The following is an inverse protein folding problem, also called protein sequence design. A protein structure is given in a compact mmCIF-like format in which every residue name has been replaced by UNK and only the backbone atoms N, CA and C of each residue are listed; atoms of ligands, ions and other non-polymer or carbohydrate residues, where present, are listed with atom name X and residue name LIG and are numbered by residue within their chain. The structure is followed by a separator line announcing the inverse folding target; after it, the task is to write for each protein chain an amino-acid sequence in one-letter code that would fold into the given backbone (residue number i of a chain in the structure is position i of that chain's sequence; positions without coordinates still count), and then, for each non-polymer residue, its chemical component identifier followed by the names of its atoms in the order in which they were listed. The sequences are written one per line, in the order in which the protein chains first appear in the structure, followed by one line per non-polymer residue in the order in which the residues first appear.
data_IF_303999439160
#
_entry.id   IF_303999439160
#
_cell.length_a   1.000
_cell.length_b   1.000
_cell.length_c   1.000
_cell.angle_alpha   90.00
_cell.angle_beta   90.00
_cell.angle_gamma   90.00
#
_symmetry.space_group_name_H-M   'P 1'
#
loop_
_entity.id
_entity.type
_entity.pdbx_description
1 polymer ?
#
# COMPACT_ATOMS: atom_id res chain seq x y z
N UNK A 1 -27.94 61.47 25.81
CA UNK A 1 -27.52 60.20 26.12
C UNK A 1 -27.35 59.21 24.80
N UNK A 2 -26.72 59.72 24.00
CA UNK A 2 -26.57 59.09 22.71
C UNK A 2 -24.97 58.81 22.11
N UNK A 3 -24.13 59.12 22.39
CA UNK A 3 -22.58 59.17 22.75
C UNK A 3 -21.79 58.42 23.31
N UNK A 4 -22.47 57.51 24.40
CA UNK A 4 -21.88 56.48 25.01
C UNK A 4 -22.33 54.83 24.59
N UNK A 5 -23.26 55.07 23.76
CA UNK A 5 -23.51 54.04 23.87
C UNK A 5 -23.02 53.56 22.29
N UNK A 6 -22.36 54.09 21.33
CA UNK A 6 -21.50 53.97 20.21
C UNK A 6 -20.13 53.17 20.33
N UNK A 7 -19.40 54.02 21.38
CA UNK A 7 -18.26 53.40 21.69
C UNK A 7 -18.24 52.03 22.53
N UNK A 8 -19.28 51.66 22.32
CA UNK A 8 -18.89 50.15 23.47
C UNK A 8 -19.44 48.80 22.44
N UNK A 9 -20.17 49.47 21.01
CA UNK A 9 -20.22 48.55 19.87
C UNK A 9 -19.47 48.56 18.96
N UNK A 10 -18.57 49.48 18.87
CA UNK A 10 -16.90 49.60 18.27
C UNK A 10 -16.15 48.55 19.15
N UNK A 11 -16.11 48.80 20.72
CA UNK A 11 -14.91 47.62 20.85
C UNK A 11 -15.61 47.06 20.75
N UNK A 12 -16.41 46.04 20.85
CA UNK A 12 -16.86 44.96 20.61
C UNK A 12 -16.69 44.19 19.03
N UNK A 13 -16.39 45.07 18.06
CA UNK A 13 -16.05 44.55 16.91
C UNK A 13 -14.26 44.46 16.65
N UNK A 14 -13.45 44.84 17.37
CA UNK A 14 -12.14 45.21 17.20
C UNK A 14 -11.51 43.77 17.97
N UNK A 15 -12.03 43.20 19.39
CA UNK A 15 -11.58 42.11 19.41
C UNK A 15 -12.29 40.52 18.61
N UNK A 16 -13.27 40.77 17.79
CA UNK A 16 -13.51 39.64 16.87
C UNK A 16 -12.78 39.67 15.42
N UNK A 17 -11.79 41.15 15.67
CA UNK A 17 -10.62 40.94 14.20
C UNK A 17 -9.68 41.03 15.05
N UNK A 18 -9.03 40.53 16.13
CA UNK A 18 -7.81 39.70 16.58
C UNK A 18 -7.90 38.45 17.13
N UNK A 19 -8.77 37.63 17.20
CA UNK A 19 -9.01 36.32 17.43
C UNK A 19 -8.91 35.36 15.68
N UNK A 20 -8.86 35.92 14.79
CA UNK A 20 -8.54 35.87 13.15
C UNK A 20 -6.97 36.29 12.92
N UNK A 21 -6.02 35.86 13.72
CA UNK A 21 -4.46 35.51 13.12
C UNK A 21 -3.71 35.16 13.98
N UNK A 22 -3.94 33.47 14.31
CA UNK A 22 -2.96 32.81 14.64
C UNK A 22 -3.66 31.60 14.25
N UNK A 23 -3.60 31.00 13.16
CA UNK A 23 -3.73 29.79 12.82
C UNK A 23 -2.58 30.01 12.18
N UNK A 24 -1.53 29.07 12.42
CA UNK A 24 -0.77 28.72 11.72
C UNK A 24 -1.10 27.58 10.68
N UNK A 25 -0.77 28.17 9.15
CA UNK A 25 -1.04 27.36 8.33
C UNK A 25 -0.42 25.68 8.39
N UNK A 26 -0.98 24.95 9.07
CA UNK A 26 -0.68 23.56 8.74
C UNK A 26 -1.43 23.45 6.90
N UNK A 27 -0.68 22.74 6.39
CA UNK A 27 -1.16 22.47 4.80
C UNK A 27 -2.27 21.60 5.25
N UNK A 28 -3.27 22.41 4.86
CA UNK A 28 -4.95 21.87 5.04
C UNK A 28 -4.83 20.58 3.93
N UNK A 29 -4.51 19.65 4.05
CA UNK A 29 -5.71 18.11 3.45
C UNK A 29 -7.05 18.62 3.60
N UNK A 30 -7.23 18.71 1.84
CA UNK A 30 -8.50 19.26 1.86
C UNK A 30 -9.79 17.75 1.80
N UNK A 31 -10.23 17.96 3.39
CA UNK A 31 -11.31 16.86 3.76
C UNK A 31 -12.42 17.63 3.40
N UNK A 32 -13.13 17.47 1.82
CA UNK A 32 -14.21 17.71 1.03
C UNK A 32 -15.43 16.60 2.23
N UNK A 33 -16.08 16.60 2.83
CA UNK A 33 -17.20 16.16 3.31
C UNK A 33 -18.45 15.34 2.10
N UNK A 34 -17.49 14.54 1.37
CA UNK A 34 -17.98 13.52 0.57
C UNK A 34 -18.86 12.55 1.42
N UNK A 35 -19.55 11.90 0.66
CA UNK A 35 -20.13 10.53 1.30
C UNK A 35 -19.57 9.90 1.06
N UNK A 36 -18.69 8.82 2.01
CA UNK A 36 -17.69 8.35 2.16
C UNK A 36 -17.45 7.21 0.91
N UNK A 37 -16.66 7.75 0.12
CA UNK A 37 -16.79 6.44 -1.20
C UNK A 37 -16.26 4.84 -1.21
N UNK A 38 -15.64 5.21 0.38
CA UNK A 38 -15.14 3.48 0.57
C UNK A 38 -16.48 3.48 2.40
N UNK A 39 -17.21 2.59 2.02
CA UNK A 39 -18.59 2.25 3.54
C UNK A 39 -17.82 1.09 4.22
N UNK A 40 -18.14 0.54 5.42
CA UNK A 40 -18.34 -0.04 6.48
C UNK A 40 -17.89 -1.75 5.65
N UNK A 41 -18.76 -1.56 5.12
CA UNK A 41 -18.66 -2.98 4.08
C UNK A 41 -17.78 -3.13 3.15
N UNK A 42 -17.11 -1.90 2.46
CA UNK A 42 -15.58 -2.48 1.91
C UNK A 42 -14.78 -2.31 2.60
N UNK A 43 -14.29 -1.57 3.98
CA UNK A 43 -13.34 -1.94 4.87
C UNK A 43 -13.57 -3.43 5.67
N UNK A 44 -14.69 -4.14 6.06
CA UNK A 44 -14.74 -5.55 5.80
C UNK A 44 -14.05 -6.22 4.84
N UNK A 45 -14.87 -6.23 3.67
CA UNK A 45 -13.99 -6.59 2.70
C UNK A 45 -12.46 -6.71 2.45
N UNK A 46 -12.24 -5.86 2.84
CA UNK A 46 -10.76 -5.12 2.58
C UNK A 46 -10.12 -6.41 3.67
N UNK A 47 -10.46 -6.20 5.07
CA UNK A 47 -9.84 -6.70 6.08
C UNK A 47 -10.21 -8.24 5.85
N UNK A 48 -11.45 -9.09 5.29
CA UNK A 48 -11.32 -10.27 5.10
C UNK A 48 -10.45 -10.34 3.70
N UNK A 49 -10.18 -9.54 2.93
CA UNK A 49 -8.64 -10.27 1.91
C UNK A 49 -7.30 -10.14 3.01
N UNK A 50 -7.10 -9.21 3.83
CA UNK A 50 -6.17 -9.42 4.70
C UNK A 50 -5.87 -10.60 5.54
N UNK A 51 -6.96 -11.27 6.21
CA UNK A 51 -7.03 -12.20 6.85
C UNK A 51 -6.81 -13.54 6.22
N UNK A 52 -7.37 -13.63 4.65
CA UNK A 52 -7.10 -14.96 4.22
C UNK A 52 -5.63 -14.69 3.20
N UNK A 53 -5.31 -13.59 3.39
CA UNK A 53 -3.91 -13.81 2.45
C UNK A 53 -2.86 -14.17 3.69
N UNK A 54 -3.64 -13.88 5.26
CA UNK A 54 -2.49 -14.11 6.35
C UNK A 54 -2.40 -15.54 6.27
N UNK A 55 -3.64 -16.38 6.37
CA UNK A 55 -4.00 -17.32 6.97
C UNK A 55 -3.37 -18.67 5.75
N UNK A 56 -3.07 -17.93 4.49
CA UNK A 56 -2.22 -18.59 3.46
C UNK A 56 -0.64 -18.79 3.30
N UNK A 57 -0.52 -17.24 4.28
CA UNK A 57 1.42 -16.87 4.25
C UNK A 57 1.72 -18.10 5.39
N UNK A 58 0.79 -18.00 6.63
CA UNK A 58 0.91 -19.05 8.02
C UNK A 58 1.47 -20.65 7.27
N UNK A 59 -0.05 -21.12 6.41
CA UNK A 59 0.39 -22.23 5.79
C UNK A 59 1.71 -22.48 4.42
N UNK A 60 1.60 -21.12 4.01
CA UNK A 60 2.93 -21.23 2.98
C UNK A 60 4.08 -21.94 3.92
N UNK A 61 4.52 -20.75 4.87
CA UNK A 61 5.87 -20.71 5.41
C UNK A 61 5.77 -22.59 6.70
N UNK A 62 4.91 -22.53 6.82
CA UNK A 62 4.64 -24.44 7.53
C UNK A 62 5.07 -25.23 6.71
N UNK A 63 4.46 -25.52 5.51
CA UNK A 63 4.19 -26.55 4.29
C UNK A 63 5.43 -26.44 3.89
N UNK A 64 6.32 -25.24 3.42
CA UNK A 64 7.64 -25.23 2.95
C UNK A 64 8.75 -25.74 3.34
N UNK A 65 8.47 -25.19 4.87
CA UNK A 65 9.61 -25.62 5.91
C UNK A 65 9.33 -26.92 6.25
N UNK A 66 8.52 -28.12 5.94
CA UNK A 66 7.92 -29.14 5.99
C UNK A 66 8.50 -29.84 4.89
N UNK A 67 8.41 -29.64 4.02
CA UNK A 67 8.87 -29.62 2.52
C UNK A 67 10.40 -29.84 2.41
N UNK A 68 11.05 -29.12 3.15
CA UNK A 68 12.83 -28.72 3.47
C UNK A 68 12.95 -29.68 4.19
N UNK A 69 12.32 -29.89 5.68
CA UNK A 69 12.59 -30.76 6.71
C UNK A 69 12.60 -32.36 5.53
N UNK A 70 11.96 -32.90 4.89
CA UNK A 70 11.67 -33.95 3.87
C UNK A 70 12.47 -34.24 3.13
N UNK A 71 13.18 -33.08 2.56
CA UNK A 71 14.18 -33.29 1.25
C UNK A 71 13.55 -32.97 0.17
N UNK A 72 12.52 -32.61 0.08
CA UNK A 72 11.30 -32.74 -1.16
C UNK A 72 12.34 -31.12 -1.87
N UNK A 73 12.42 -30.37 -1.13
CA UNK A 73 13.17 -28.88 -1.46
C UNK A 73 14.77 -29.47 -1.60
N UNK A 74 15.63 -28.82 -2.39
CA UNK A 74 16.93 -29.47 -2.59
C UNK A 74 17.75 -27.82 -1.97
N UNK A 75 18.14 -28.34 -0.76
CA UNK A 75 18.78 -26.75 -0.05
C UNK A 75 20.44 -26.52 -0.35
N UNK A 76 20.96 -27.55 -1.33
CA UNK A 76 22.13 -27.39 -1.76
C UNK A 76 22.65 -26.31 -3.13
N UNK A 77 21.50 -26.01 -3.49
CA UNK A 77 21.48 -25.20 -4.74
C UNK A 77 20.42 -24.01 -4.47
N UNK A 78 21.17 -22.84 -4.22
CA UNK A 78 20.26 -21.58 -4.21
C UNK A 78 19.19 -21.53 -5.09
N UNK A 79 19.20 -21.29 -6.24
CA UNK A 79 18.73 -20.68 -7.49
C UNK A 79 17.37 -22.41 -7.24
N UNK A 80 17.83 -23.40 -7.30
CA UNK A 80 16.68 -24.46 -7.30
C UNK A 80 15.64 -24.44 -6.17
N UNK A 81 16.33 -23.89 -4.97
CA UNK A 81 15.60 -23.63 -3.53
C UNK A 81 14.82 -22.83 -3.69
N UNK A 82 15.16 -21.66 -4.38
CA UNK A 82 14.35 -20.27 -4.38
C UNK A 82 13.12 -20.63 -5.74
N UNK A 83 13.40 -21.38 -6.59
CA UNK A 83 12.63 -21.72 -7.85
C UNK A 83 11.43 -22.99 -6.83
N UNK A 84 11.80 -23.32 -5.98
CA UNK A 84 11.17 -24.41 -5.62
C UNK A 84 10.09 -23.58 -4.47
N UNK A 85 10.33 -22.57 -3.87
CA UNK A 85 9.70 -22.15 -2.67
C UNK A 85 9.34 -21.18 -3.25
N UNK A 86 9.65 -20.43 -4.23
CA UNK A 86 8.55 -19.99 -5.08
C UNK A 86 7.22 -20.26 -5.81
N UNK A 87 7.65 -21.30 -6.51
CA UNK A 87 6.47 -22.28 -6.98
C UNK A 87 5.45 -22.68 -5.55
N UNK A 88 5.87 -22.89 -4.52
CA UNK A 88 4.79 -22.86 -3.46
C UNK A 88 4.41 -22.09 -3.27
N UNK A 89 5.33 -20.81 -3.02
CA UNK A 89 3.95 -19.47 -2.54
C UNK A 89 3.37 -19.09 -4.08
N UNK A 90 3.54 -19.78 -5.38
CA UNK A 90 1.88 -19.45 -6.41
C UNK A 90 1.32 -20.21 -5.95
N UNK A 91 1.52 -21.27 -5.69
CA UNK A 91 0.49 -22.84 -5.18
C UNK A 91 -0.51 -22.78 -4.01
N UNK A 92 0.12 -22.26 -3.15
CA UNK A 92 -0.45 -22.17 -1.81
C UNK A 92 -1.11 -20.86 -1.54
N UNK A 93 -0.82 -19.75 -2.00
CA UNK A 93 -0.79 -18.30 -1.43
C UNK A 93 -1.50 -17.52 -3.12
N UNK A 94 -0.73 -17.35 -3.84
CA UNK A 94 -1.44 -16.09 -4.90
C UNK A 94 -2.45 -17.20 -5.74
N UNK A 95 -2.24 -17.94 -6.52
CA UNK A 95 -3.72 -18.82 -7.02
C UNK A 95 -4.97 -19.23 -6.06
N UNK A 96 -4.79 -19.26 -4.92
CA UNK A 96 -6.01 -19.28 -3.99
C UNK A 96 -6.62 -18.04 -3.83
N UNK A 97 -5.48 -17.21 -3.48
CA UNK A 97 -5.82 -16.06 -3.24
C UNK A 97 -6.59 -15.48 -4.64
N UNK A 98 -6.19 -15.43 -5.37
CA UNK A 98 -6.94 -14.76 -6.52
C UNK A 98 -7.98 -15.51 -7.68
N UNK A 99 -8.05 -17.22 -6.96
CA UNK A 99 -9.43 -17.78 -6.87
C UNK A 99 -10.14 -17.05 -6.12
N UNK A 100 -10.10 -16.78 -5.08
CA UNK A 100 -11.43 -16.46 -4.02
C UNK A 100 -11.32 -14.99 -4.54
N UNK A 101 -10.25 -13.87 -4.84
CA UNK A 101 -10.41 -12.50 -5.52
C UNK A 101 -9.52 -12.07 -6.47
N UNK A 102 -10.65 -12.33 -7.52
CA UNK A 102 -10.35 -12.29 -8.75
C UNK A 102 -9.27 -11.03 -9.19
N UNK A 103 -8.44 -10.90 -9.86
CA UNK A 103 -7.55 -9.65 -9.86
C UNK A 103 -7.60 -8.68 -8.98
N UNK A 104 -7.23 -9.32 -7.58
CA UNK A 104 -7.06 -8.56 -6.88
C UNK A 104 -5.84 -8.33 -6.69
N UNK A 105 -4.51 -8.63 -7.60
CA UNK A 105 -3.11 -8.78 -7.73
C UNK A 105 -2.80 -8.83 -9.03
N UNK A 106 -1.85 -7.41 -9.38
CA UNK A 106 -1.38 -7.50 -10.88
C UNK A 106 -0.54 -8.04 -10.81
N UNK A 107 -0.36 -8.57 -11.59
CA UNK A 107 0.86 -10.16 -12.54
C UNK A 107 1.19 -9.36 -13.45
N UNK A 108 1.17 -8.56 -14.61
CA UNK A 108 1.28 -8.00 -15.65
C UNK A 108 2.76 -7.52 -15.87
N UNK A 109 3.36 -7.01 -14.86
CA UNK A 109 4.77 -6.85 -15.39
C UNK A 109 5.94 -7.74 -14.30
N UNK A 110 5.65 -9.04 -13.72
CA UNK A 110 6.49 -9.89 -13.40
C UNK A 110 5.46 -10.62 -12.82
N UNK A 111 6.11 -11.98 -12.23
CA UNK A 111 5.92 -13.19 -11.53
C UNK A 111 5.51 -12.33 -9.82
N UNK A 112 4.06 -13.16 -9.41
CA UNK A 112 3.71 -12.42 -8.16
C UNK A 112 5.05 -13.20 -6.82
N UNK A 113 5.31 -12.33 -5.95
CA UNK A 113 6.05 -13.62 -5.38
C UNK A 113 5.93 -13.28 -4.03
N UNK A 114 5.45 -14.05 -3.20
CA UNK A 114 5.61 -14.15 -1.18
C UNK A 114 7.05 -13.19 -1.00
N UNK A 115 6.98 -12.24 -0.08
CA UNK A 115 8.51 -11.84 0.39
C UNK A 115 8.76 -12.74 1.94
N UNK A 116 10.06 -13.41 1.46
CA UNK A 116 10.21 -14.49 2.71
C UNK A 116 11.95 -14.19 2.97
N UNK A 117 11.87 -14.53 4.13
CA UNK A 117 13.85 -14.61 4.22
C UNK A 117 13.87 -16.32 4.63
N UNK A 118 14.96 -16.32 4.00
CA UNK A 118 15.99 -17.64 4.01
C UNK A 118 17.10 -17.89 5.05
N UNK A 119 16.85 -18.78 5.76
CA UNK A 119 17.94 -19.49 7.06
C UNK A 119 18.63 -20.69 6.80
N UNK A 120 19.81 -20.35 7.13
CA UNK A 120 21.05 -21.09 7.12
C UNK A 120 21.68 -21.66 8.94
N UNK A 121 21.55 -23.14 8.80
CA UNK A 121 22.38 -23.52 10.45
C UNK A 121 23.84 -23.28 10.17
N UNK A 122 24.44 -23.60 8.57
CA UNK A 122 25.65 -23.05 8.26
C UNK A 122 26.22 -21.92 7.48
N UNK A 123 27.20 -22.07 8.07
CA UNK A 123 28.46 -21.09 7.55
C UNK A 123 28.64 -20.08 6.25
N UNK A 124 27.76 -19.07 5.95
CA UNK A 124 27.46 -18.88 4.20
C UNK A 124 28.44 -18.29 3.58
N UNK A 125 29.81 -18.60 3.81
CA UNK A 125 31.29 -17.72 3.77
C UNK A 125 31.31 -17.97 2.65
N UNK A 126 31.37 -19.08 1.87
CA UNK A 126 32.00 -19.21 0.57
C UNK A 126 30.79 -19.91 -0.89
N UNK A 127 29.78 -19.06 -1.04
CA UNK A 127 29.11 -20.05 -2.49
C UNK A 127 27.84 -20.28 -1.66
N UNK A 128 26.84 -21.35 -2.44
CA UNK A 128 26.15 -22.22 -2.16
C UNK A 128 25.42 -22.49 -0.74
N UNK A 129 24.42 -21.56 -0.10
CA UNK A 129 24.02 -22.13 1.17
C UNK A 129 23.25 -22.89 1.55
N UNK A 130 23.37 -23.55 2.68
CA UNK A 130 22.13 -24.88 2.79
C UNK A 130 21.24 -24.42 3.73
N UNK A 131 20.02 -23.78 3.05
CA UNK A 131 19.36 -22.90 3.68
C UNK A 131 18.32 -24.29 4.10
N UNK A 132 17.93 -24.35 5.30
CA UNK A 132 17.10 -25.55 6.03
C UNK A 132 15.67 -24.84 6.46
N UNK A 133 15.26 -23.21 6.28
CA UNK A 133 14.15 -23.16 6.34
C UNK A 133 14.25 -21.62 5.75
N UNK A 134 12.22 -21.03 5.93
CA UNK A 134 12.59 -19.73 5.08
C UNK A 134 11.21 -19.28 6.71
N UNK A 135 11.33 -18.34 6.76
CA UNK A 135 10.48 -16.90 7.67
C UNK A 135 9.74 -15.88 6.65
N UNK A 136 8.24 -16.00 6.63
CA UNK A 136 7.34 -14.99 6.25
C UNK A 136 7.09 -13.71 7.50
N UNK A 137 7.20 -12.59 6.52
CA UNK A 137 7.08 -11.90 7.71
C UNK A 137 5.55 -11.41 8.27
N UNK A 138 5.36 -11.39 9.64
CA UNK A 138 3.64 -11.20 10.03
C UNK A 138 3.39 -9.49 9.86
N UNK A 139 2.50 -9.95 9.79
CA UNK A 139 1.85 -8.10 9.94
C UNK A 139 0.99 -8.26 11.05
N UNK A 140 0.78 -6.66 11.44
CA UNK A 140 0.11 -6.47 12.28
C UNK A 140 -0.38 -5.42 11.93
N UNK A 141 -1.90 -5.22 12.09
CA UNK A 141 -2.21 -3.70 12.17
C UNK A 141 -3.76 -3.06 12.90
N UNK A 142 -4.05 -2.50 13.30
CA UNK A 142 -5.18 -1.76 13.91
C UNK A 142 -6.81 -1.49 12.59
N UNK A 143 -7.38 -2.62 12.90
CA UNK A 143 -8.78 -2.05 12.06
C UNK A 143 -9.31 -0.77 12.13
N UNK A 144 -9.23 -0.06 12.86
CA UNK A 144 -9.45 1.26 13.06
C UNK A 144 -9.05 2.86 11.91
N UNK A 145 -7.64 1.98 11.61
CA UNK A 145 -6.67 3.10 11.29
C UNK A 145 -7.16 3.20 9.64
N UNK A 146 -8.28 4.00 9.42
CA UNK A 146 -8.76 3.91 7.87
C UNK A 146 -7.94 5.51 7.34
N UNK A 147 -7.21 5.26 6.42
CA UNK A 147 -7.65 6.68 5.40
C UNK A 147 -8.07 6.43 4.02
N UNK A 148 -8.52 7.46 3.91
CA UNK A 148 -8.83 8.14 2.44
C UNK A 148 -8.16 8.95 1.50
N UNK A 149 -7.40 8.52 0.57
CA UNK A 149 -6.76 9.40 -0.99
C UNK A 149 -7.28 9.22 -1.94
N UNK A 150 -7.18 10.94 -1.99
CA UNK A 150 -8.54 10.94 -4.02
C UNK A 150 -7.24 11.75 -4.87
N UNK A 151 -7.07 11.22 -5.80
CA UNK A 151 -5.89 11.99 -6.57
C UNK A 151 -7.47 12.88 -7.70
N UNK A 152 -7.07 14.10 -7.61
CA UNK A 152 -7.76 15.28 -8.85
C UNK A 152 -6.90 14.48 -10.24
N UNK A 153 -5.75 14.26 -10.39
CA UNK A 153 -5.46 14.13 -11.36
C UNK A 153 -5.76 12.96 -12.19
N UNK A 154 -5.32 11.79 -11.11
CA UNK A 154 -5.81 10.21 -12.16
C UNK A 154 -7.31 9.89 -11.66
N UNK A 155 -8.43 10.69 -10.80
CA UNK A 155 -9.45 10.55 -10.79
C UNK A 155 -10.02 8.94 -10.26
N UNK A 156 -8.68 8.86 -9.37
CA UNK A 156 -9.19 7.72 -8.47
C UNK A 156 -9.23 7.81 -6.87
N UNK A 157 -10.01 7.19 -6.38
CA UNK A 157 -9.55 7.08 -4.62
C UNK A 157 -8.67 5.78 -4.39
N UNK A 158 -8.14 5.89 -3.25
CA UNK A 158 -7.08 4.63 -2.21
C UNK A 158 -8.15 4.67 -1.18
N UNK A 159 -8.39 3.47 -0.54
CA UNK A 159 -8.06 3.13 1.12
C UNK A 159 -7.05 2.75 1.51
N UNK A 160 -6.77 3.59 2.26
CA UNK A 160 -4.98 3.29 3.01
C UNK A 160 -5.39 2.84 4.23
N UNK A 161 -4.98 1.47 4.79
CA UNK A 161 -5.05 0.67 6.22
C UNK A 161 -3.84 0.69 6.41
N UNK A 162 -3.83 2.24 7.42
CA UNK A 162 -2.08 2.77 8.19
C UNK A 162 -1.53 2.55 9.10
N UNK A 163 -0.38 2.23 9.43
CA UNK A 163 0.44 2.00 10.79
C UNK A 163 -0.02 0.75 10.67
N UNK A 164 0.61 -0.40 9.56
CA UNK A 164 1.30 -1.66 9.89
C UNK A 164 2.21 -1.85 9.67
N UNK A 165 1.87 -2.62 10.91
CA UNK A 165 3.59 -2.97 11.32
C UNK A 165 3.93 -4.98 10.86
N UNK A 166 5.21 -4.29 9.82
CA UNK A 166 5.80 -5.76 9.22
C UNK A 166 6.77 -6.07 10.25
N UNK A 167 6.66 -7.69 10.67
CA UNK A 167 7.68 -8.14 11.99
C UNK A 167 8.80 -8.87 11.36
N UNK A 168 9.60 -8.75 10.76
CA UNK A 168 10.48 -9.87 10.81
C UNK A 168 11.35 -10.46 12.03
N UNK A 169 11.16 -11.63 11.76
CA UNK A 169 12.48 -12.46 12.78
C UNK A 169 13.44 -11.49 13.19
N UNK A 170 14.13 -10.98 12.14
CA UNK A 170 15.58 -10.43 12.59
C UNK A 170 15.63 -9.33 13.07
N UNK A 171 14.42 -8.42 12.72
CA UNK A 171 14.48 -6.67 13.02
C UNK A 171 13.29 -6.83 14.21
N UNK A 172 14.18 -5.95 15.45
CA UNK A 172 12.76 -6.49 16.92
C UNK A 172 11.76 -5.03 16.87
N UNK A 173 12.49 -3.88 16.20
CA UNK A 173 11.49 -2.98 15.80
C UNK A 173 10.46 -2.95 14.89
N UNK A 174 10.17 -4.18 13.77
CA UNK A 174 9.46 -4.06 12.70
C UNK A 174 9.60 -3.18 11.76
N UNK A 175 9.00 -2.82 10.50
CA UNK A 175 9.01 -1.68 9.85
C UNK A 175 7.19 -1.24 9.96
N UNK A 176 7.35 -0.16 9.85
CA UNK A 176 5.92 0.64 9.47
C UNK A 176 5.89 1.14 7.91
N UNK A 177 4.34 0.38 8.05
CA UNK A 177 4.12 0.32 6.30
C UNK A 177 2.63 0.21 6.39
N UNK A 178 1.89 0.16 5.23
CA UNK A 178 0.40 0.75 4.94
C UNK A 178 0.03 -0.79 4.02
N UNK A 179 -1.47 -0.94 3.88
CA UNK A 179 -1.71 -1.67 2.91
C UNK A 179 -3.14 -0.95 2.34
N UNK A 180 -3.03 -0.95 1.04
CA UNK A 180 -3.84 -0.09 0.05
C UNK A 180 -5.02 -0.85 -0.62
N UNK A 181 -6.06 -0.14 -1.19
CA UNK A 181 -7.19 -0.84 -2.02
C UNK A 181 -7.56 0.86 -2.72
N UNK A 182 -8.15 -0.01 -4.37
CA UNK A 182 -8.88 0.55 -4.85
C UNK A 182 -10.18 -0.10 -5.11
N UNK A 183 -10.98 1.29 -5.67
CA UNK A 183 -12.46 0.34 -5.65
C UNK A 183 -12.51 0.55 -7.52
N UNK A 184 -12.99 -0.97 -8.14
CA UNK A 184 -13.33 -0.91 -9.20
C UNK A 184 -14.57 -0.26 -9.74
N UNK A 185 -15.04 0.09 -11.24
CA UNK A 185 -16.14 0.38 -11.79
C UNK A 185 -17.40 -0.47 -11.35
N UNK A 186 -16.74 -2.00 -10.90
CA UNK A 186 -18.18 -2.53 -10.62
C UNK A 186 -18.27 -2.91 -8.98
N UNK A 187 -18.09 -2.17 -7.98
CA UNK A 187 -18.24 -2.03 -7.09
C UNK A 187 -17.10 -3.19 -6.10
N UNK A 188 -16.12 -3.41 -7.09
CA UNK A 188 -15.42 -4.50 -6.44
C UNK A 188 -13.80 -3.87 -5.80
N UNK A 189 -13.33 -4.64 -4.58
CA UNK A 189 -12.15 -3.58 -3.86
C UNK A 189 -10.96 -4.60 -4.73
N UNK A 190 -9.50 -3.95 -4.66
CA UNK A 190 -8.67 -4.94 -5.10
C UNK A 190 -7.55 -4.40 -4.49
N UNK A 191 -6.43 -5.15 -4.09
CA UNK A 191 -5.03 -4.49 -3.32
C UNK A 191 -4.27 -3.72 -4.70
N UNK A 192 -4.41 -2.31 -4.10
CA UNK A 192 -2.97 -1.68 -4.97
C UNK A 192 -1.54 -1.52 -4.28
N UNK A 193 -1.98 -2.14 -3.33
CA UNK A 193 -0.27 -2.02 -2.66
C UNK A 193 -0.56 -3.16 -1.43
N UNK A 194 0.43 -4.04 -1.18
CA UNK A 194 0.64 -4.98 -0.24
C UNK A 194 2.11 -5.50 -0.12
N UNK A 195 2.69 -5.03 1.15
CA UNK A 195 3.92 -5.37 1.72
C UNK A 195 4.79 -6.97 1.13
N UNK A 196 3.84 -7.99 1.81
CA UNK A 196 4.53 -9.14 1.82
C UNK A 196 4.25 -9.24 -0.02
N UNK A 197 3.56 -9.28 -0.67
CA UNK A 197 3.41 -9.39 -1.97
C UNK A 197 3.80 -9.07 -3.04
N UNK A 198 4.63 -9.24 -3.77
CA UNK A 198 5.92 -8.36 -4.86
C UNK A 198 5.02 -8.14 -5.68
N UNK A 199 3.89 -7.31 -6.13
CA UNK A 199 2.96 -7.46 -7.12
C UNK A 199 3.92 -5.83 -7.78
N UNK A 200 3.15 -5.32 -9.16
CA UNK A 200 3.00 -4.06 -9.43
C UNK A 200 2.23 -3.67 -8.18
N UNK A 201 2.89 -2.42 -7.38
CA UNK A 201 1.70 -1.89 -6.63
C UNK A 201 1.93 -0.50 -7.03
N UNK A 202 0.63 0.72 -7.30
CA UNK A 202 1.43 1.63 -7.04
C UNK A 202 0.73 2.81 -5.88
N UNK A 203 1.13 4.04 -5.91
CA UNK A 203 1.11 4.78 -4.65
C UNK A 203 0.39 6.21 -5.82
N UNK A 204 -0.96 6.06 -5.39
CA UNK A 204 -1.40 7.60 -6.20
C UNK A 204 -0.68 8.40 -5.34
N UNK A 205 -0.42 8.36 -4.17
CA UNK A 205 -0.10 9.73 -3.62
C UNK A 205 1.64 9.98 -3.93
N UNK A 206 2.31 8.92 -4.03
CA UNK A 206 3.65 9.29 -4.73
C UNK A 206 3.50 9.84 -6.47
N UNK A 207 2.73 9.34 -7.14
CA UNK A 207 2.22 9.48 -8.70
C UNK A 207 1.55 11.17 -8.57
N UNK A 208 0.89 11.62 -7.70
CA UNK A 208 0.51 13.02 -7.60
C UNK A 208 1.26 13.98 -7.20
N UNK A 209 2.42 13.41 -6.25
CA UNK A 209 3.64 13.86 -5.99
C UNK A 209 4.41 14.50 -6.89
N UNK A 210 5.15 13.16 -7.51
CA UNK A 210 5.65 13.51 -9.17
C UNK A 210 5.00 14.28 -10.15
N UNK A 211 3.96 13.91 -10.48
CA UNK A 211 3.17 14.59 -10.92
C UNK A 211 3.32 16.67 -10.92
N UNK A 212 2.97 16.68 -9.48
CA UNK A 212 3.03 18.15 -9.44
C UNK A 212 4.65 19.04 -9.09
N UNK A 213 5.45 17.94 -9.24
CA UNK A 213 6.86 18.36 -9.07
C UNK A 213 7.37 18.22 -10.34
N UNK A 214 7.01 18.18 -11.52
CA UNK A 214 7.54 18.42 -12.69
C UNK A 214 7.34 19.82 -13.35
N UNK A 215 5.99 20.87 -13.01
CA UNK A 215 6.11 22.38 -12.70
C UNK A 215 7.06 22.91 -12.06
N UNK A 216 8.24 22.41 -10.94
CA UNK A 216 9.58 22.97 -10.28
C UNK A 216 10.65 22.22 -10.71
N UNK A 217 10.66 21.30 -11.68
CA UNK A 217 11.62 20.42 -11.87
C UNK A 217 12.16 20.56 -13.30
N UNK A 218 11.39 20.76 -14.39
CA UNK A 218 11.60 21.09 -16.08
C UNK A 218 11.16 22.12 -16.03
N UNK A 219 12.10 23.16 -17.23
CA UNK A 219 12.03 24.53 -17.99
C UNK A 219 10.44 23.95 -18.31
N UNK A 220 10.09 25.33 -18.14
CA UNK A 220 8.26 25.72 -18.72
C UNK A 220 7.95 25.45 -20.17
N UNK A 221 8.86 25.58 -20.78
CA UNK A 221 8.52 25.06 -22.46
C UNK A 221 8.65 23.42 -22.21
N UNK A 222 8.90 22.85 -21.58
CA UNK A 222 9.03 21.03 -21.51
C UNK A 222 7.67 20.90 -20.29
N UNK A 223 7.36 21.00 -19.28
CA UNK A 223 6.35 21.21 -18.61
C UNK A 223 4.97 20.00 -19.35
N UNK A 224 4.58 21.00 -20.06
CA UNK A 224 3.47 19.94 -21.01
C UNK A 224 3.48 18.65 -21.46
N UNK A 225 4.88 18.54 -22.27
CA UNK A 225 4.88 16.99 -22.57
C UNK A 225 5.91 16.06 -21.68
N UNK A 226 6.14 16.54 -20.41
CA UNK A 226 6.69 15.88 -19.65
C UNK A 226 5.14 15.39 -18.51
N UNK A 227 4.26 16.21 -18.62
CA UNK A 227 2.81 16.30 -17.95
C UNK A 227 2.50 14.94 -18.46
N UNK A 228 2.21 14.81 -20.08
CA UNK A 228 1.63 14.20 -20.62
C UNK A 228 2.35 13.06 -20.83
N UNK A 229 3.50 12.35 -20.94
CA UNK A 229 4.07 11.66 -20.75
C UNK A 229 4.13 11.12 -19.45
N UNK A 230 4.27 11.71 -18.21
CA UNK A 230 4.42 11.02 -16.68
C UNK A 230 2.58 10.40 -16.97
N UNK A 231 1.39 11.27 -17.13
CA UNK A 231 0.33 10.71 -17.57
C UNK A 231 0.05 9.01 -18.05
N UNK A 232 0.63 9.15 -19.44
CA UNK A 232 0.83 8.63 -20.15
C UNK A 232 1.38 6.98 -19.28
N UNK A 233 2.75 7.28 -18.59
CA UNK A 233 3.09 6.04 -17.88
C UNK A 233 2.49 5.59 -17.12
N UNK A 234 1.96 6.60 -16.48
CA UNK A 234 0.79 6.03 -15.11
C UNK A 234 -0.80 5.34 -15.74
N UNK A 235 -1.00 5.92 -16.52
CA UNK A 235 -2.34 4.86 -17.48
C UNK A 235 -2.21 3.75 -17.87
N UNK A 236 -0.51 3.59 -18.52
CA UNK A 236 -0.66 1.73 -18.95
C UNK A 236 0.30 0.87 -17.55
N UNK A 237 0.16 1.86 -16.56
CA UNK A 237 0.09 1.06 -15.18
C UNK A 237 -1.37 0.83 -15.03
N UNK A 238 -2.27 1.94 -14.69
CA UNK A 238 -3.60 1.91 -14.70
C UNK A 238 -4.69 0.72 -14.90
N UNK A 239 -4.41 0.59 -16.46
CA UNK A 239 -4.79 -0.04 -17.61
C UNK A 239 -4.96 -1.57 -17.09
N UNK A 240 -4.00 -2.00 -16.45
CA UNK A 240 -3.89 -3.51 -15.94
C UNK A 240 -4.75 -3.58 -15.05
N UNK A 241 -5.07 -2.43 -14.04
CA UNK A 241 -6.60 -2.86 -12.87
C UNK A 241 -7.66 -2.86 -14.00
N UNK A 242 -9.19 -3.51 -13.52
CA UNK A 242 -10.30 -3.08 -13.97
C UNK A 242 -10.56 -1.63 -14.12
N UNK A 243 -11.67 -1.44 -14.70
CA UNK A 243 -11.60 0.60 -15.07
C UNK A 243 -12.12 0.75 -13.42
N UNK A 244 -11.50 1.84 -12.88
CA UNK A 244 -10.96 2.10 -11.45
C UNK A 244 -11.96 3.59 -11.22
N UNK A 245 -12.02 3.54 -9.87
CA UNK A 245 -13.04 4.57 -9.38
C UNK A 245 -12.48 5.72 -8.15
#
# INVERSE_FOLDING_TARGET
MKKRFMLGIFSLFLILLVTGCNQEEEPGNNIKKTESFFNEKDKEKAIGMIEDLNEKLILFENETNEAISKGEIDVGNNEVFRQKVDNMSENIVIQPFLKKFPKSLISERGVLKVTYTSKSTDDCTFGNCSYDSIVVPTLEFNEEEWEMYSSEEFEITELILSNVVMSYLNKPDGESTNIRFVKGASDEIFFSFNPIIKSLNFNLKEWDEEFQSIKSNVPESEIEAEEEDFKQEVEEVLAKYPPLQ
#
